data_IF_835311707470
#
_entry.id   IF_835311707470
#
_cell.length_a   1.000
_cell.length_b   1.000
_cell.length_c   1.000
_cell.angle_alpha   90.00
_cell.angle_beta   90.00
_cell.angle_gamma   90.00
#
_symmetry.space_group_name_H-M   'P 1'
#
loop_
_entity.id
_entity.type
_entity.pdbx_description
1 polymer ?
#
# COMPACT_ATOMS: atom_id res chain seq x y z
N UNK A 1 1.26 8.17 -22.60
CA UNK A 1 0.82 8.79 -21.84
C UNK A 1 1.65 7.67 -20.38
N UNK A 2 2.97 7.90 -20.29
CA UNK A 2 3.32 6.91 -19.26
C UNK A 2 2.43 6.58 -17.93
N UNK A 3 1.84 5.71 -18.13
CA UNK A 3 1.24 5.39 -16.67
C UNK A 3 2.68 5.65 -15.82
N UNK A 4 3.01 6.57 -15.11
CA UNK A 4 3.50 7.34 -13.66
C UNK A 4 3.15 6.31 -12.75
N UNK A 5 4.09 5.20 -12.82
CA UNK A 5 4.16 3.94 -12.09
C UNK A 5 4.68 4.82 -10.49
N UNK A 6 3.46 4.08 -9.77
CA UNK A 6 3.57 4.40 -8.35
C UNK A 6 4.72 3.73 -7.49
N UNK A 7 5.85 4.06 -7.02
CA UNK A 7 7.00 3.06 -6.97
C UNK A 7 6.72 3.01 -5.02
N UNK A 8 5.62 2.14 -4.79
CA UNK A 8 5.85 2.06 -3.31
C UNK A 8 6.86 2.03 -2.58
N UNK A 9 7.90 2.69 -1.69
CA UNK A 9 8.54 2.92 -1.08
C UNK A 9 8.54 2.73 0.41
N UNK A 10 7.08 3.60 0.90
CA UNK A 10 6.77 3.63 2.12
C UNK A 10 5.44 2.62 2.29
N UNK A 11 5.46 2.10 3.19
CA UNK A 11 4.16 1.11 3.85
C UNK A 11 4.26 1.28 5.35
N UNK A 12 3.39 2.06 5.75
CA UNK A 12 3.37 2.35 7.35
C UNK A 12 2.06 2.48 8.07
N UNK A 13 1.62 1.19 8.97
CA UNK A 13 0.31 2.11 9.49
C UNK A 13 0.48 3.72 10.14
N UNK A 14 -0.34 4.48 10.08
CA UNK A 14 -0.15 5.82 10.74
C UNK A 14 -0.86 5.58 11.98
N UNK A 15 -0.47 6.61 12.64
CA UNK A 15 -0.99 6.49 14.38
C UNK A 15 -2.27 7.29 14.13
N UNK A 16 -2.04 8.15 13.20
CA UNK A 16 -3.22 9.12 12.89
C UNK A 16 -2.66 10.28 11.72
N UNK A 17 -3.06 10.59 10.80
CA UNK A 17 -3.63 12.24 10.03
C UNK A 17 -3.89 13.50 10.25
N UNK A 18 -3.40 14.49 10.91
CA UNK A 18 -3.55 15.97 11.62
C UNK A 18 -3.29 16.96 10.27
N UNK A 19 -4.50 17.68 10.36
CA UNK A 19 -4.51 18.95 9.84
C UNK A 19 -4.80 20.05 10.72
N UNK A 20 -4.08 21.50 10.80
CA UNK A 20 -4.71 22.86 11.42
C UNK A 20 -6.08 23.48 10.41
N UNK A 21 -6.31 22.62 9.73
CA UNK A 21 -7.17 23.13 8.59
C UNK A 21 -8.38 21.73 8.21
N UNK A 22 -8.90 22.30 7.12
CA UNK A 22 -9.77 21.20 6.57
C UNK A 22 -9.24 20.35 5.58
N UNK A 23 -8.58 19.13 6.00
CA UNK A 23 -7.94 18.07 4.63
C UNK A 23 -8.71 17.25 4.24
N UNK A 24 -8.52 17.06 3.08
CA UNK A 24 -9.16 15.85 2.49
C UNK A 24 -8.53 15.76 0.92
N UNK A 25 -8.95 14.22 0.05
CA UNK A 25 -8.00 13.87 -0.51
C UNK A 25 -9.02 13.57 -1.96
N UNK A 26 -9.05 14.48 -2.60
CA UNK A 26 -10.38 14.44 -3.38
C UNK A 26 -9.84 14.49 -5.25
N UNK A 27 -10.77 14.21 -6.04
CA UNK A 27 -9.98 13.90 -7.56
C UNK A 27 -8.30 14.09 -8.19
N UNK A 28 -7.95 13.23 -6.77
CA UNK A 28 -7.11 12.53 -7.00
C UNK A 28 -5.44 13.30 -6.62
N UNK A 29 -5.95 14.50 -5.75
CA UNK A 29 -5.03 15.22 -5.39
C UNK A 29 -5.49 15.75 -3.34
N UNK A 30 -4.11 15.30 -2.82
CA UNK A 30 -4.58 16.55 -1.14
C UNK A 30 -4.50 17.67 -1.54
N UNK A 31 -6.20 18.09 -0.93
CA UNK A 31 -6.67 19.53 -0.51
C UNK A 31 -6.49 19.96 1.01
N UNK A 32 -5.58 21.25 1.31
CA UNK A 32 -4.72 21.56 2.64
C UNK A 32 -3.44 20.36 2.56
N UNK A 33 -2.71 20.97 4.08
CA UNK A 33 -1.36 20.73 4.25
C UNK A 33 -2.47 19.42 5.59
N UNK A 34 -1.45 18.33 5.51
CA UNK A 34 -1.61 17.55 6.75
C UNK A 34 -0.49 16.80 7.21
N UNK A 35 -0.06 16.11 8.37
CA UNK A 35 0.91 15.65 8.84
C UNK A 35 0.39 14.17 9.03
N UNK A 36 0.98 12.90 8.38
CA UNK A 36 0.73 11.44 8.95
C UNK A 36 1.78 11.20 9.95
N UNK A 37 1.57 11.34 11.12
CA UNK A 37 2.27 10.46 12.73
C UNK A 37 1.88 9.01 12.22
N UNK A 38 3.06 8.40 12.36
CA UNK A 38 3.20 6.86 12.07
C UNK A 38 3.45 6.25 13.19
N UNK A 39 2.85 5.12 12.91
CA UNK A 39 3.34 4.32 14.85
C UNK A 39 4.00 4.13 15.16
N UNK A 40 5.91 4.00 14.48
CA UNK A 40 6.89 4.57 14.64
C UNK A 40 7.39 5.71 15.15
N UNK A 41 6.32 6.52 14.97
CA UNK A 41 6.64 7.73 15.70
C UNK A 41 7.55 8.80 14.83
N UNK A 42 7.62 8.16 13.38
CA UNK A 42 8.17 9.00 11.90
C UNK A 42 6.88 10.23 11.95
N UNK A 43 7.01 10.86 11.10
CA UNK A 43 6.19 11.94 10.94
C UNK A 43 6.62 12.30 9.18
N UNK A 44 5.64 12.59 8.40
CA UNK A 44 5.17 12.98 6.73
C UNK A 44 4.37 14.12 6.96
N UNK A 45 4.97 14.74 5.99
CA UNK A 45 4.05 16.52 5.54
C UNK A 45 3.53 15.49 4.25
N UNK A 46 2.42 16.01 4.50
CA UNK A 46 1.43 15.48 3.36
C UNK A 46 1.09 17.09 2.50
N UNK A 47 1.57 17.78 1.80
CA UNK A 47 1.87 19.21 0.97
C UNK A 47 0.41 19.06 0.80
N UNK A 48 -0.56 20.27 0.30
CA UNK A 48 -1.10 20.58 -0.46
C UNK A 48 -1.05 20.06 -1.92
N UNK A 49 -1.97 20.15 -2.89
CA UNK A 49 -1.80 19.44 -4.23
C UNK A 49 -0.66 17.88 -4.07
N UNK A 50 -0.48 17.44 -3.36
CA UNK A 50 -0.12 16.41 -3.44
C UNK A 50 -0.61 15.11 -3.91
N UNK A 51 -0.25 14.47 -4.87
CA UNK A 51 -1.16 13.34 -5.97
C UNK A 51 -1.64 12.37 -4.44
N UNK A 52 -2.73 12.48 -4.69
CA UNK A 52 -2.97 11.00 -3.77
C UNK A 52 -4.56 10.07 -3.65
N UNK A 53 -5.02 9.31 -3.32
CA UNK A 53 -5.87 8.83 -3.07
C UNK A 53 -6.58 8.03 -1.66
N UNK A 54 -7.20 8.42 -1.42
CA UNK A 54 -8.27 7.42 0.07
C UNK A 54 -9.62 6.85 -0.22
N UNK A 55 -9.32 5.71 0.43
CA UNK A 55 -9.97 4.40 0.93
C UNK A 55 -10.34 4.66 1.88
N UNK A 56 -9.79 5.25 3.12
CA UNK A 56 -10.01 5.14 4.22
C UNK A 56 -10.41 6.14 4.69
N UNK A 57 -11.78 5.75 5.97
CA UNK A 57 -12.61 6.97 6.15
C UNK A 57 -13.00 7.60 7.25
N UNK A 58 -11.70 7.51 7.95
CA UNK A 58 -11.40 8.09 9.24
C UNK A 58 -9.75 8.55 9.51
N UNK A 59 -9.37 9.15 8.47
CA UNK A 59 -7.57 9.07 8.36
C UNK A 59 -7.29 10.10 9.72
N UNK A 60 -8.26 10.80 10.68
CA UNK A 60 -7.49 11.26 12.20
C UNK A 60 -8.12 10.31 12.84
N UNK A 61 -9.06 9.07 13.01
CA UNK A 61 -9.25 8.31 14.03
C UNK A 61 -7.96 7.59 14.30
N UNK A 62 -7.80 7.17 15.54
CA UNK A 62 -6.02 6.62 15.80
C UNK A 62 -6.13 5.38 15.17
N UNK A 63 -4.85 4.85 14.67
CA UNK A 63 -4.66 3.27 13.83
C UNK A 63 -5.56 2.88 12.76
N UNK A 64 -6.55 4.28 12.25
CA UNK A 64 -7.32 3.94 11.48
C UNK A 64 -6.56 3.17 9.65
N UNK A 65 -5.38 4.05 9.70
CA UNK A 65 -5.19 3.63 8.44
C UNK A 65 -3.33 2.93 8.13
N UNK A 66 -3.58 2.92 7.01
CA UNK A 66 -2.39 2.58 6.59
C UNK A 66 -1.94 3.74 5.50
N UNK A 67 -0.83 3.91 5.36
CA UNK A 67 0.06 5.04 4.14
C UNK A 67 0.94 4.36 3.47
N UNK A 68 0.37 4.49 2.32
CA UNK A 68 1.01 3.33 0.96
C UNK A 68 1.96 4.85 0.22
N UNK A 69 3.02 4.95 -0.05
CA UNK A 69 3.43 6.22 -0.35
C UNK A 69 5.03 6.04 -1.11
N UNK A 70 5.05 6.62 -1.85
CA UNK A 70 5.92 6.37 -3.22
C UNK A 70 7.01 8.06 -2.61
N UNK A 71 7.89 8.04 -2.36
CA UNK A 71 8.99 9.49 -1.99
C UNK A 71 9.82 9.42 -2.57
N UNK A 72 10.41 11.04 -2.36
CA UNK A 72 11.60 11.72 -2.91
C UNK A 72 12.28 12.14 -1.92
N UNK A 73 13.47 11.37 -1.44
CA UNK A 73 14.01 12.12 -0.28
C UNK A 73 13.22 11.98 1.02
N UNK A 74 13.10 13.23 1.92
CA UNK A 74 12.10 13.20 2.92
C UNK A 74 10.38 13.90 2.32
N UNK A 75 9.94 13.65 0.94
CA UNK A 75 8.88 14.48 0.22
C UNK A 75 8.17 13.36 -0.20
N UNK A 76 6.48 13.54 -0.16
CA UNK A 76 5.91 12.63 -0.40
C UNK A 76 5.77 12.66 -2.37
N UNK A 77 5.49 12.21 -2.75
CA UNK A 77 5.60 12.19 -4.60
C UNK A 77 3.71 11.68 -4.81
N UNK A 78 3.48 10.66 -3.91
CA UNK A 78 1.95 9.87 -4.27
C UNK A 78 1.78 9.19 -3.18
N UNK A 79 0.37 9.20 -2.57
CA UNK A 79 0.03 8.17 -1.66
C UNK A 79 -1.16 7.75 -2.13
N UNK A 80 -1.22 6.61 -1.30
CA UNK A 80 -2.72 6.18 -1.04
C UNK A 80 -2.80 5.79 0.59
N UNK A 81 -3.80 6.31 1.14
CA UNK A 81 -4.36 6.26 2.39
C UNK A 81 -5.64 4.78 2.57
N UNK A 82 -5.32 3.85 2.96
CA UNK A 82 -6.09 2.42 3.49
C UNK A 82 -6.51 1.87 4.52
N UNK A 83 -7.94 1.70 4.76
CA UNK A 83 -8.30 1.09 6.05
C UNK A 83 -6.95 0.39 6.62
N UNK A 84 -6.76 0.48 7.91
CA UNK A 84 -5.99 -0.64 8.31
C UNK A 84 -6.17 -1.85 8.93
N UNK A 85 -5.50 -2.94 8.61
CA UNK A 85 -6.03 -4.50 9.61
C UNK A 85 -6.84 -4.46 10.53
N UNK A 86 -7.86 -5.25 10.62
CA UNK A 86 -8.19 -5.63 11.60
C UNK A 86 -7.29 -5.80 13.14
N UNK A 87 -7.93 -5.13 13.82
CA UNK A 87 -6.94 -5.30 15.52
C UNK A 87 -6.43 -5.95 15.69
N UNK A 88 -5.16 -6.28 15.91
CA UNK A 88 -3.93 -7.29 16.18
C UNK A 88 -3.42 -8.10 14.88
N UNK A 89 -3.74 -7.38 13.83
CA UNK A 89 -3.44 -8.21 12.70
C UNK A 89 -2.23 -7.24 12.32
N UNK A 90 -1.32 -7.19 11.52
CA UNK A 90 0.05 -6.83 10.97
C UNK A 90 -0.15 -6.96 9.17
N UNK A 91 -1.40 -7.59 8.80
CA UNK A 91 -1.33 -8.36 7.48
C UNK A 91 -3.02 -7.50 6.82
N UNK A 92 -1.90 -6.38 5.88
CA UNK A 92 -2.90 -5.29 4.62
C UNK A 92 -2.98 -6.16 3.74
N UNK A 93 -4.12 -6.53 3.03
CA UNK A 93 -4.63 -6.81 1.78
C UNK A 93 -4.59 -5.85 1.13
N UNK A 94 -4.03 -6.15 -0.30
CA UNK A 94 -4.39 -5.12 -1.39
C UNK A 94 -4.76 -5.87 -2.22
N UNK A 95 -4.82 -5.22 -3.55
CA UNK A 95 -5.81 -5.92 -4.87
C UNK A 95 -4.33 -6.94 -5.61
N UNK A 96 -4.99 -7.67 -6.21
CA UNK A 96 -4.44 -8.66 -6.55
C UNK A 96 -2.79 -8.03 -7.60
N UNK A 97 -1.82 -9.19 -7.84
CA UNK A 97 -0.69 -8.84 -8.70
C UNK A 97 -0.88 -9.26 -9.98
N UNK A 98 -1.03 -7.95 -10.60
CA UNK A 98 -0.91 -8.12 -12.21
C UNK A 98 0.34 -8.23 -12.79
N UNK A 99 1.61 -8.25 -12.47
CA UNK A 99 2.91 -8.49 -13.17
C UNK A 99 4.04 -8.45 -11.91
N UNK A 100 5.24 -9.65 -11.92
CA UNK A 100 6.49 -9.20 -11.02
C UNK A 100 7.57 -8.18 -11.80
N UNK A 101 7.97 -7.73 -11.42
CA UNK A 101 8.75 -6.74 -11.76
C UNK A 101 10.39 -7.13 -11.44
N UNK A 102 11.20 -6.81 -11.93
CA UNK A 102 12.82 -6.33 -11.31
C UNK A 102 13.08 -7.46 -10.93
N UNK A 103 13.25 -8.65 -11.52
CA UNK A 103 13.39 -10.19 -11.91
C UNK A 103 13.24 -10.69 -9.54
N UNK A 104 11.83 -10.12 -9.80
CA UNK A 104 10.80 -10.60 -8.77
C UNK A 104 11.10 -10.03 -7.12
N UNK A 105 11.79 -8.69 -7.56
CA UNK A 105 11.61 -7.81 -6.19
C UNK A 105 10.29 -7.08 -5.93
N UNK A 106 9.70 -6.42 -7.30
CA UNK A 106 8.80 -5.87 -7.17
C UNK A 106 7.46 -6.68 -7.41
N UNK A 107 5.96 -6.02 -7.36
CA UNK A 107 4.62 -6.71 -7.78
C UNK A 107 3.83 -5.44 -8.40
N UNK A 108 3.35 -5.46 -9.49
CA UNK A 108 2.54 -4.17 -10.01
C UNK A 108 1.08 -4.63 -9.84
N UNK A 109 0.55 -4.01 -8.93
CA UNK A 109 -0.91 -4.30 -8.83
C UNK A 109 -2.05 -4.12 -9.42
N UNK A 110 -3.07 -4.77 -10.04
CA UNK A 110 -4.25 -4.30 -10.46
C UNK A 110 -4.71 -2.79 -10.56
N UNK A 111 -4.63 -2.04 -9.29
CA UNK A 111 -4.76 -0.83 -9.31
C UNK A 111 -3.44 0.24 -9.77
N UNK A 112 -2.33 -0.47 -10.59
CA UNK A 112 -0.72 0.76 -10.62
C UNK A 112 -0.02 0.48 -9.83
N UNK A 113 -0.09 0.25 -8.63
CA UNK A 113 0.62 0.52 -7.58
C UNK A 113 1.91 -0.76 -7.64
N UNK A 114 3.02 -0.29 -7.69
CA UNK A 114 4.33 -1.16 -7.39
C UNK A 114 4.75 -1.42 -6.05
N UNK A 115 4.60 -2.55 -5.48
CA UNK A 115 4.74 -2.84 -4.27
C UNK A 115 6.16 -3.84 -4.32
N UNK A 116 7.29 -3.57 -2.88
CA UNK A 116 8.06 -4.54 -2.78
C UNK A 116 7.76 -5.75 -2.40
N UNK A 117 8.51 -7.15 -2.94
CA UNK A 117 8.07 -8.34 -2.24
C UNK A 117 9.39 -8.74 -1.39
N UNK A 118 9.10 -9.93 -0.25
CA UNK A 118 9.86 -10.28 0.23
C UNK A 118 10.33 -11.32 -0.55
N UNK A 119 11.80 -11.93 -0.06
CA UNK A 119 12.06 -13.14 -0.75
C UNK A 119 11.56 -14.08 -0.98
N UNK A 120 11.11 -14.46 0.15
CA UNK A 120 10.07 -15.87 -0.02
C UNK A 120 8.37 -15.10 0.40
N UNK A 121 7.80 -14.84 -0.79
CA UNK A 121 6.20 -14.60 -0.69
C UNK A 121 5.49 -15.85 -0.37
N UNK A 122 4.73 -16.11 0.79
CA UNK A 122 3.77 -17.31 0.48
C UNK A 122 3.05 -17.21 0.25
N UNK A 123 2.53 -18.76 -0.42
CA UNK A 123 1.05 -18.81 -0.92
C UNK A 123 -0.10 -19.59 -0.20
N UNK A 124 -1.19 -18.75 0.03
CA UNK A 124 -2.12 -19.43 0.94
C UNK A 124 -3.22 -20.15 0.19
N UNK A 125 -2.87 -21.40 -0.40
CA UNK A 125 -4.14 -21.53 -1.32
C UNK A 125 -3.99 -23.23 -1.04
N UNK A 126 -4.86 -24.12 -1.37
CA UNK A 126 -4.54 -25.39 -1.13
C UNK A 126 -3.84 -26.45 -2.41
N UNK A 127 -4.08 -25.53 -3.49
CA UNK A 127 -3.21 -25.91 -4.37
C UNK A 127 -1.71 -25.39 -3.85
N UNK A 128 -0.58 -26.44 -4.39
CA UNK A 128 0.62 -25.84 -4.23
C UNK A 128 1.27 -25.66 -5.82
N UNK A 129 1.87 -24.40 -5.72
CA UNK A 129 2.81 -24.22 -6.66
C UNK A 129 3.47 -23.83 -6.83
N UNK A 130 5.18 -24.32 -8.04
CA UNK A 130 6.25 -23.90 -7.69
C UNK A 130 6.96 -22.41 -7.14
N UNK A 131 6.42 -21.46 -7.79
CA UNK A 131 6.97 -20.41 -7.52
C UNK A 131 5.50 -19.11 -7.95
N UNK A 132 6.05 -18.16 -7.50
CA UNK A 132 4.94 -16.90 -7.03
C UNK A 132 4.88 -16.52 -9.08
N UNK A 133 5.50 -16.77 -9.51
CA UNK A 133 5.14 -16.40 -11.01
C UNK A 133 3.87 -16.90 -11.64
N UNK A 134 4.05 -19.03 -11.40
CA UNK A 134 3.19 -19.44 -11.54
C UNK A 134 1.88 -19.54 -10.91
N UNK A 135 2.32 -18.75 -9.85
CA UNK A 135 0.51 -18.37 -8.86
C UNK A 135 0.09 -17.30 -9.69
N UNK A 136 0.80 -16.42 -10.01
CA UNK A 136 0.53 -15.11 -11.06
C UNK A 136 -0.43 -15.44 -12.29
N UNK A 137 0.61 -16.02 -12.86
CA UNK A 137 -0.45 -16.96 -14.26
C UNK A 137 -1.73 -17.61 -13.96
N UNK A 138 -1.74 -18.35 -12.97
CA UNK A 138 -2.70 -18.97 -12.90
C UNK A 138 -4.18 -18.90 -12.22
N UNK A 139 -3.87 -17.56 -11.31
CA UNK A 139 -5.05 -17.11 -10.42
C UNK A 139 -5.53 -15.74 -11.27
N UNK A 140 -4.73 -14.98 -11.78
CA UNK A 140 -4.29 -13.81 -12.65
C UNK A 140 -5.36 -12.97 -11.28
N UNK A 141 -6.58 -12.05 -11.64
CA UNK A 141 -7.19 -11.23 -10.13
C UNK A 141 -8.15 -11.86 -9.60
N UNK A 142 -7.61 -13.25 -9.45
CA UNK A 142 -8.71 -13.83 -8.56
C UNK A 142 -7.85 -14.27 -7.19
N UNK A 143 -7.38 -13.34 -6.30
CA UNK A 143 -6.11 -13.24 -5.19
C UNK A 143 -6.38 -12.21 -4.45
N UNK A 144 -5.94 -12.02 -3.52
CA UNK A 144 -5.82 -10.89 -2.77
C UNK A 144 -3.23 -11.08 -2.72
N UNK A 145 -3.47 -9.89 -2.30
CA UNK A 145 -1.84 -9.75 -1.64
C UNK A 145 -1.60 -9.28 -0.47
N UNK A 146 -0.95 -10.12 -0.02
CA UNK A 146 -1.11 -9.83 1.58
C UNK A 146 0.19 -8.88 1.62
N UNK A 147 0.40 -7.61 2.39
CA UNK A 147 1.42 -6.93 3.11
C UNK A 147 1.84 -7.05 4.29
N UNK A 148 2.83 -7.61 4.87
CA UNK A 148 3.12 -7.53 6.45
C UNK A 148 3.58 -6.00 6.76
N UNK A 149 2.74 -5.44 6.91
CA UNK A 149 3.31 -4.03 8.67
C UNK A 149 4.45 -3.69 8.59
N UNK A 150 4.73 -4.80 9.18
CA UNK A 150 6.11 -4.68 9.94
C UNK A 150 7.56 -4.89 9.53
N UNK A 151 7.58 -5.47 8.20
CA UNK A 151 8.11 -5.65 7.09
C UNK A 151 8.44 -4.66 5.93
N UNK A 152 6.84 -4.07 5.79
CA UNK A 152 6.53 -2.97 4.83
C UNK A 152 6.29 -4.09 3.62
N UNK A 153 6.26 -5.01 3.31
CA UNK A 153 6.36 -5.99 1.69
C UNK A 153 5.63 -6.68 1.92
N UNK A 154 5.51 -7.29 0.78
CA UNK A 154 4.42 -8.25 0.21
C UNK A 154 5.08 -9.47 1.31
N UNK A 155 4.41 -10.56 1.66
CA UNK A 155 4.85 -11.66 2.31
C UNK A 155 3.55 -12.93 2.07
N UNK A 156 3.05 -12.37 1.42
CA UNK A 156 1.77 -13.32 0.91
C UNK A 156 0.80 -13.20 0.14
N UNK A 157 0.60 -14.35 -0.59
CA UNK A 157 -1.04 -14.07 -1.51
C UNK A 157 -2.13 -15.14 -1.14
N UNK A 158 -3.13 -14.85 -1.35
CA UNK A 158 -4.08 -15.65 -0.57
C UNK A 158 -5.05 -15.94 -2.17
N UNK A 159 -5.74 -16.89 -2.42
CA UNK A 159 -6.99 -17.02 -3.44
C UNK A 159 -7.78 -17.08 -2.67
N UNK A 160 -8.44 -16.02 -3.77
CA UNK A 160 -10.37 -15.94 -3.06
C UNK A 160 -10.88 -17.24 -3.91
N UNK A 161 -11.85 -17.44 -2.76
CA UNK A 161 -12.89 -18.81 -2.85
C UNK A 161 -13.43 -18.58 -4.26
#
# INVERSE_FOLDING_TARGET
MEANNRRIDLIAQTSTVRSDQAWSVSNGISNGDATAVLLDGRVLTIADGTMGESTCLFPEALNACVILADTLGDGIVWFSLVPAPAVGSSELELPPIEALLDGVTYARLTNGMEVPLLDVVVRRCREELPNLASFVAKYEKRHVTIVDLSQAQVSAVRCKG
#
